data_IF_391555893519
#
_entry.id   IF_391555893519
#
_cell.length_a   1.000
_cell.length_b   1.000
_cell.length_c   1.000
_cell.angle_alpha   90.00
_cell.angle_beta   90.00
_cell.angle_gamma   90.00
#
_symmetry.space_group_name_H-M   'P 1'
#
loop_
_entity.id
_entity.type
_entity.pdbx_description
1 polymer ?
#
# COMPACT_ATOMS: atom_id res chain seq x y z
N UNK A 1 9.60 -6.69 15.82
CA UNK A 1 10.24 -5.32 14.84
C UNK A 1 8.47 -4.75 15.67
N UNK A 2 7.43 -5.67 15.30
CA UNK A 2 5.93 -4.80 16.00
C UNK A 2 5.95 -5.02 17.09
N UNK A 3 5.79 -5.77 18.03
CA UNK A 3 6.29 -5.78 19.22
C UNK A 3 7.30 -4.29 20.05
N UNK A 4 8.53 -4.25 19.26
CA UNK A 4 9.38 -2.93 19.83
C UNK A 4 8.33 -1.62 19.09
N UNK A 5 7.98 -1.88 18.02
CA UNK A 5 7.30 -0.15 17.83
C UNK A 5 6.14 0.02 18.68
N UNK A 6 5.31 -1.24 19.02
CA UNK A 6 4.36 -1.22 20.18
C UNK A 6 5.15 -0.40 21.19
N UNK A 7 5.93 -1.15 21.86
CA UNK A 7 7.01 -0.72 23.10
C UNK A 7 7.19 0.68 23.30
N UNK A 8 7.74 1.44 22.07
CA UNK A 8 7.79 2.37 21.45
C UNK A 8 6.78 3.19 21.61
N UNK A 9 5.52 2.83 21.59
CA UNK A 9 4.40 4.02 21.76
C UNK A 9 3.38 4.02 20.06
N UNK A 10 3.95 3.20 19.42
CA UNK A 10 3.13 3.19 18.40
C UNK A 10 1.70 3.20 18.67
N UNK A 11 1.11 4.08 18.05
CA UNK A 11 -0.42 4.01 18.10
C UNK A 11 -1.05 2.74 17.25
N UNK A 12 -0.86 2.60 16.00
CA UNK A 12 -1.82 1.86 15.51
C UNK A 12 -0.34 1.53 13.96
N UNK A 13 -0.39 0.02 13.73
CA UNK A 13 0.25 -0.42 13.28
C UNK A 13 -0.16 -1.47 12.24
N UNK A 14 0.19 -1.15 11.17
CA UNK A 14 -0.42 -2.22 9.93
C UNK A 14 0.45 -2.75 9.13
N UNK A 15 -0.29 -4.26 9.05
CA UNK A 15 0.76 -4.46 7.96
C UNK A 15 -0.23 -5.36 6.60
N UNK A 16 0.82 -5.40 5.55
CA UNK A 16 0.72 -5.52 4.08
C UNK A 16 0.99 -6.09 3.52
N UNK A 17 0.44 -7.56 3.14
CA UNK A 17 1.00 -8.70 2.90
C UNK A 17 0.22 -9.22 1.67
N UNK A 18 0.68 -9.81 0.61
CA UNK A 18 0.08 -10.93 -0.67
C UNK A 18 -0.47 -12.48 0.05
N UNK A 19 0.07 -12.55 1.27
CA UNK A 19 -0.32 -14.08 2.19
C UNK A 19 0.47 -15.35 1.75
N UNK A 20 1.32 -15.05 0.67
CA UNK A 20 2.36 -16.04 0.50
C UNK A 20 3.34 -17.04 0.92
N UNK A 21 3.84 -16.39 1.47
CA UNK A 21 4.84 -16.64 2.74
C UNK A 21 4.18 -16.81 4.41
N UNK A 22 2.51 -16.79 4.75
CA UNK A 22 1.97 -16.83 5.91
C UNK A 22 1.66 -18.62 6.14
N UNK A 23 2.22 -18.79 7.61
CA UNK A 23 1.71 -20.32 7.87
C UNK A 23 1.35 -19.73 9.04
N UNK A 24 0.93 -20.95 10.23
CA UNK A 24 0.76 -21.33 11.15
C UNK A 24 1.61 -20.61 12.70
N UNK A 25 2.59 -21.04 12.16
CA UNK A 25 3.78 -20.01 13.10
C UNK A 25 3.98 -18.61 13.42
N UNK A 26 3.59 -18.31 11.92
CA UNK A 26 4.01 -16.42 12.06
C UNK A 26 2.64 -15.98 11.87
N UNK A 27 1.65 -16.69 11.70
CA UNK A 27 0.36 -16.11 12.42
C UNK A 27 -0.20 -15.77 13.46
N UNK A 28 0.68 -16.84 14.45
CA UNK A 28 0.70 -16.97 16.02
C UNK A 28 1.21 -15.90 16.59
N UNK A 29 2.36 -15.54 15.67
CA UNK A 29 3.56 -14.88 16.23
C UNK A 29 2.76 -13.14 15.66
N UNK A 30 2.20 -13.05 14.88
CA UNK A 30 1.26 -11.71 14.53
C UNK A 30 0.27 -11.75 14.86
N UNK A 31 -0.59 -12.72 15.42
CA UNK A 31 -1.51 -12.26 16.50
C UNK A 31 -1.46 -11.91 18.05
N UNK A 32 -0.13 -12.38 18.28
CA UNK A 32 0.38 -11.72 19.75
C UNK A 32 1.33 -10.92 19.20
N UNK A 33 1.47 -10.45 18.50
CA UNK A 33 2.84 -8.88 18.74
C UNK A 33 1.51 -7.89 18.50
N UNK A 34 0.46 -7.62 18.66
CA UNK A 34 0.00 -6.49 18.99
C UNK A 34 -0.09 -5.60 17.55
N UNK A 35 -0.28 -6.12 16.72
CA UNK A 35 -0.71 -5.83 15.37
C UNK A 35 -1.79 -5.25 15.29
N UNK A 36 -2.09 -3.95 14.83
CA UNK A 36 -3.34 -3.41 14.98
C UNK A 36 -4.23 -4.06 13.65
N UNK A 37 -3.78 -4.22 12.49
CA UNK A 37 -4.43 -4.38 11.59
C UNK A 37 -3.55 -5.18 10.14
N UNK A 38 -4.36 -6.04 9.64
CA UNK A 38 -3.27 -6.63 8.52
C UNK A 38 -4.01 -7.08 7.41
N UNK A 39 -3.58 -6.54 6.14
CA UNK A 39 -4.33 -6.30 5.06
C UNK A 39 -3.43 -7.19 3.83
N UNK A 40 -4.22 -8.18 4.21
CA UNK A 40 -4.18 -9.54 2.87
C UNK A 40 -4.45 -8.59 1.24
N UNK A 41 -3.59 -8.60 0.37
CA UNK A 41 -4.02 -8.15 -0.75
C UNK A 41 -4.18 -9.33 -1.95
N UNK A 42 -5.44 -9.57 -2.54
CA UNK A 42 -5.56 -10.83 -3.27
C UNK A 42 -6.06 -10.63 -4.36
N UNK A 43 -6.80 -9.57 -4.77
CA UNK A 43 -7.58 -8.95 -6.46
C UNK A 43 -8.11 -9.76 -7.09
N UNK A 44 -8.19 -11.30 -6.85
CA UNK A 44 -9.44 -12.35 -7.59
C UNK A 44 -9.82 -13.44 -6.74
N UNK A 45 -11.17 -14.08 -7.08
CA UNK A 45 -11.43 -15.12 -6.28
C UNK A 45 -10.86 -16.47 -7.76
N UNK A 46 -10.93 -16.31 -8.58
CA UNK A 46 -10.70 -17.07 -9.60
C UNK A 46 -9.05 -16.99 -9.36
N UNK A 47 -9.01 -18.67 -9.80
CA UNK A 47 -7.46 -18.91 -10.10
C UNK A 47 -7.00 -18.39 -11.22
N UNK A 48 -7.32 -18.75 -12.74
CA UNK A 48 -6.89 -17.85 -13.63
C UNK A 48 -6.28 -16.71 -13.75
N UNK A 49 -7.37 -15.65 -13.01
CA UNK A 49 -7.00 -14.14 -12.92
C UNK A 49 -6.13 -13.96 -12.05
N UNK A 50 -6.19 -14.47 -10.66
CA UNK A 50 -5.46 -14.09 -9.53
C UNK A 50 -3.77 -14.67 -9.93
N UNK A 51 -3.17 -16.25 -10.30
CA UNK A 51 -1.91 -16.19 -10.98
C UNK A 51 -1.83 -15.72 -11.93
N UNK A 52 -2.59 -14.97 -13.07
CA UNK A 52 -2.25 -13.93 -13.81
C UNK A 52 -1.94 -12.46 -13.20
N UNK A 53 -2.43 -12.08 -12.30
CA UNK A 53 -2.58 -10.94 -11.91
C UNK A 53 -0.72 -10.71 -10.95
N UNK A 54 -0.77 -11.61 -10.16
CA UNK A 54 -0.01 -12.21 -8.77
C UNK A 54 1.14 -13.12 -9.41
N UNK A 55 1.48 -12.91 -10.54
CA UNK A 55 2.71 -13.74 -11.11
C UNK A 55 3.42 -14.71 -9.84
N UNK A 56 3.63 -16.25 -9.89
CA UNK A 56 4.63 -17.02 -9.20
C UNK A 56 3.37 -17.09 -7.65
N UNK A 57 2.64 -17.03 -7.63
CA UNK A 57 1.68 -16.90 -6.70
C UNK A 57 0.71 -18.24 -6.93
N UNK A 58 0.58 -19.27 -5.95
CA UNK A 58 -0.55 -19.92 -5.55
C UNK A 58 -1.40 -19.77 -5.38
N UNK A 59 -2.96 -19.79 -6.17
CA UNK A 59 -4.00 -19.28 -5.40
C UNK A 59 -4.88 -20.30 -4.47
N UNK A 60 -4.69 -21.84 -4.91
CA UNK A 60 -5.47 -22.75 -3.74
C UNK A 60 -4.24 -22.39 -2.48
N UNK A 61 -3.27 -22.27 -2.31
CA UNK A 61 -1.87 -22.37 -1.28
C UNK A 61 -2.57 -20.81 -0.86
N UNK A 62 -2.91 -19.92 -0.86
CA UNK A 62 -2.87 -18.56 -0.71
C UNK A 62 -4.16 -18.46 0.32
N UNK A 63 -5.08 -18.73 -0.65
CA UNK A 63 -6.21 -18.99 0.30
C UNK A 63 -6.27 -19.66 1.04
N UNK A 64 -5.84 -21.20 1.18
CA UNK A 64 -5.79 -21.58 2.99
C UNK A 64 -4.99 -20.94 3.76
N UNK A 65 -3.77 -20.05 3.48
CA UNK A 65 -2.73 -19.37 4.41
C UNK A 65 -3.99 -18.50 4.90
N UNK A 66 -4.74 -17.21 4.25
CA UNK A 66 -5.44 -16.59 4.55
C UNK A 66 -6.57 -16.79 5.36
N UNK A 67 -7.24 -18.12 5.30
CA UNK A 67 -8.12 -19.19 5.80
C UNK A 67 -7.37 -19.28 7.12
N UNK A 68 -6.51 -20.11 7.11
CA UNK A 68 -5.27 -20.28 8.45
C UNK A 68 -5.00 -18.95 9.39
N UNK A 69 -4.93 -17.92 8.61
CA UNK A 69 -4.56 -16.71 9.84
C UNK A 69 -5.74 -16.22 10.81
N UNK A 70 -6.85 -16.08 9.83
CA UNK A 70 -8.54 -15.92 10.62
C UNK A 70 -8.63 -17.13 11.86
N UNK A 71 -8.46 -18.85 11.28
CA UNK A 71 -8.41 -19.66 12.31
C UNK A 71 -7.55 -19.60 13.45
N UNK A 72 -6.46 -19.26 13.48
CA UNK A 72 -5.43 -18.64 14.39
C UNK A 72 -6.30 -17.92 14.87
N UNK A 73 -5.98 -16.23 14.50
CA UNK A 73 -6.57 -15.44 15.46
C UNK A 73 -8.14 -15.75 16.10
N UNK A 74 -9.12 -16.36 15.60
CA UNK A 74 -10.00 -17.10 16.33
C UNK A 74 -9.69 -17.97 17.47
N UNK A 75 -8.84 -18.96 17.14
CA UNK A 75 -8.58 -20.03 18.29
C UNK A 75 -7.73 -19.21 19.22
N UNK A 76 -7.22 -17.90 19.28
CA UNK A 76 -6.91 -17.17 20.36
C UNK A 76 -8.09 -16.01 20.78
N UNK A 77 -9.51 -15.63 20.24
CA UNK A 77 -10.48 -15.35 21.04
C UNK A 77 -9.41 -13.60 20.92
N UNK A 78 -8.88 -13.41 20.10
CA UNK A 78 -8.37 -11.92 19.67
C UNK A 78 -9.36 -11.33 18.50
N UNK A 79 -9.26 -9.95 19.13
CA UNK A 79 -10.38 -9.06 18.00
C UNK A 79 -9.06 -8.00 17.85
N UNK A 80 -8.16 -8.41 17.81
CA UNK A 80 -7.05 -7.77 16.81
C UNK A 80 -6.28 -8.94 16.33
N UNK A 81 -4.89 -8.77 15.49
CA UNK A 81 -5.07 -7.18 14.43
C UNK A 81 -6.33 -7.86 13.21
N UNK A 82 -7.15 -6.62 13.55
CA UNK A 82 -8.55 -6.24 12.24
C UNK A 82 -7.84 -7.11 11.17
N UNK A 83 -9.07 -8.13 10.57
CA UNK A 83 -7.97 -8.64 8.94
C UNK A 83 -8.88 -7.78 8.06
N UNK A 84 -8.12 -7.17 7.47
CA UNK A 84 -8.60 -6.39 6.04
C UNK A 84 -8.34 -7.23 4.40
N UNK A 85 -9.44 -7.70 3.96
CA UNK A 85 -8.85 -8.25 2.21
C UNK A 85 -8.99 -7.15 1.67
N UNK A 86 -7.89 -6.51 0.64
CA UNK A 86 -7.97 -5.69 0.02
C UNK A 86 -8.04 -6.30 -1.69
N UNK A 87 -8.87 -5.72 -2.75
CA UNK A 87 -8.62 -5.78 -4.00
C UNK A 87 -8.41 -4.50 -4.92
N UNK A 88 -7.55 -4.56 -5.60
CA UNK A 88 -7.28 -3.39 -6.67
C UNK A 88 -8.40 -3.61 -7.94
N UNK A 89 -9.37 -3.11 -7.99
CA UNK A 89 -9.91 -3.19 -9.08
C UNK A 89 -9.17 -3.02 -10.87
N UNK A 90 -9.39 -3.86 -11.66
CA UNK A 90 -8.41 -3.81 -12.88
C UNK A 90 -9.49 -4.57 -13.76
N UNK A 91 -9.71 -3.92 -15.30
CA UNK A 91 -10.00 -4.62 -15.88
C UNK A 91 -10.35 -6.47 -15.86
N UNK A 92 -9.67 -6.69 -15.74
CA UNK A 92 -9.46 -8.38 -15.33
C UNK A 92 -10.12 -8.75 -14.52
N UNK A 93 -10.40 -8.29 -13.26
CA UNK A 93 -10.87 -8.87 -12.23
C UNK A 93 -12.09 -7.99 -11.37
N UNK A 94 -12.74 -6.90 -12.41
CA UNK A 94 -13.60 -6.24 -11.74
C UNK A 94 -14.93 -6.48 -11.87
N UNK A 95 -15.16 -7.38 -12.69
CA UNK A 95 -16.51 -8.18 -12.76
C UNK A 95 -16.60 -9.11 -11.33
N UNK A 96 -15.42 -9.56 -11.25
CA UNK A 96 -15.67 -10.87 -9.63
C UNK A 96 -15.88 -9.79 -7.88
N UNK A 97 -15.94 -8.25 -7.98
CA UNK A 97 -16.23 -7.67 -7.03
C UNK A 97 -17.29 -8.20 -6.27
N UNK A 98 -18.61 -8.24 -6.65
CA UNK A 98 -19.71 -8.40 -5.67
C UNK A 98 -19.67 -10.12 -5.04
N UNK A 99 -18.88 -11.38 -6.04
CA UNK A 99 -18.29 -12.43 -5.63
C UNK A 99 -17.34 -12.76 -4.69
N UNK A 100 -16.18 -11.52 -4.47
CA UNK A 100 -15.33 -10.91 -3.85
C UNK A 100 -15.73 -11.01 -2.41
N UNK A 101 -16.69 -10.17 -2.32
CA UNK A 101 -17.03 -10.03 -1.06
C UNK A 101 -18.17 -11.11 -0.37
N UNK A 102 -18.72 -11.94 -1.13
CA UNK A 102 -19.13 -12.94 -0.45
C UNK A 102 -18.46 -14.22 -0.24
N UNK A 103 -17.54 -14.49 -1.02
CA UNK A 103 -16.01 -15.64 -0.77
C UNK A 103 -15.77 -14.94 0.30
N UNK A 104 -14.79 -13.79 0.85
CA UNK A 104 -14.30 -13.63 1.47
C UNK A 104 -14.66 -12.77 3.13
N UNK A 105 -16.09 -12.48 3.31
CA UNK A 105 -16.79 -11.85 4.51
C UNK A 105 -16.87 -12.91 5.68
N UNK A 106 -16.85 -13.94 5.35
CA UNK A 106 -16.71 -15.24 6.70
C UNK A 106 -15.08 -15.05 7.27
N UNK A 107 -14.65 -14.47 6.43
CA UNK A 107 -12.89 -14.73 6.65
C UNK A 107 -12.05 -13.07 6.82
N UNK A 108 -12.89 -12.31 7.01
CA UNK A 108 -12.47 -10.98 7.27
C UNK A 108 -13.36 -9.98 7.78
N UNK A 109 -13.04 -8.84 8.68
CA UNK A 109 -13.59 -8.02 9.21
C UNK A 109 -14.14 -7.07 8.40
N UNK A 110 -13.02 -6.68 7.12
CA UNK A 110 -13.48 -5.17 6.65
C UNK A 110 -13.13 -5.97 5.26
N UNK A 111 -13.66 -5.60 3.68
CA UNK A 111 -13.21 -5.62 2.92
C UNK A 111 -12.80 -4.39 2.09
N UNK A 112 -11.84 -4.21 1.23
CA UNK A 112 -11.74 -3.10 0.89
C UNK A 112 -11.22 -2.88 -0.86
N UNK A 113 -11.60 -1.66 -1.75
CA UNK A 113 -11.51 -1.61 -3.17
C UNK A 113 -10.95 -0.82 -3.35
N UNK A 114 -10.09 -0.90 -4.12
CA UNK A 114 -9.16 0.33 -4.79
C UNK A 114 -9.29 0.59 -6.18
N UNK A 115 -9.37 1.34 -6.86
CA UNK A 115 -9.45 1.36 -8.24
C UNK A 115 -7.28 1.39 -8.53
N UNK A 116 -7.27 0.59 -9.73
CA UNK A 116 -5.91 0.37 -10.35
C UNK A 116 -5.83 1.92 -10.55
N UNK A 117 -4.31 2.19 -10.61
CA UNK A 117 -3.08 2.94 -10.29
C UNK A 117 -1.67 2.91 -10.92
N UNK A 118 -1.38 3.10 -11.96
CA UNK A 118 -0.32 3.24 -12.89
C UNK A 118 0.50 3.73 -11.93
N UNK A 119 1.76 3.15 -10.92
CA UNK A 119 2.80 3.71 -10.42
C UNK A 119 4.01 4.47 -11.50
N UNK A 120 4.15 5.30 -11.03
CA UNK A 120 5.20 6.23 -11.98
C UNK A 120 5.28 6.09 -13.50
N UNK A 121 3.84 5.70 -13.94
CA UNK A 121 3.76 5.20 -15.40
C UNK A 121 4.60 4.00 -15.93
N UNK A 122 5.18 3.06 -15.67
CA UNK A 122 5.61 1.85 -15.66
C UNK A 122 4.71 0.76 -16.00
N UNK A 123 3.74 0.46 -16.10
CA UNK A 123 3.00 -0.35 -16.30
C UNK A 123 2.27 -0.03 -18.04
N UNK A 124 2.74 -0.22 -18.99
CA UNK A 124 2.35 -0.32 -20.12
C UNK A 124 0.95 -0.64 -20.31
N UNK A 125 0.40 -1.89 -19.82
CA UNK A 125 -0.91 -2.08 -19.90
C UNK A 125 -2.31 -1.18 -19.26
N UNK A 126 -3.14 -0.92 -20.22
CA UNK A 126 -4.19 -0.60 -19.55
C UNK A 126 -4.85 -0.88 -18.81
N UNK A 127 -4.91 -0.87 -17.50
CA UNK A 127 -5.45 -1.60 -16.74
C UNK A 127 -6.83 -1.10 -16.07
N UNK A 128 -6.87 0.29 -16.16
CA UNK A 128 -7.85 1.26 -15.78
C UNK A 128 -10.09 0.83 -15.78
N UNK A 129 -10.32 0.72 -15.36
CA UNK A 129 -11.43 0.18 -15.14
C UNK A 129 -12.44 1.37 -15.35
N UNK A 130 -12.33 2.55 -14.82
CA UNK A 130 -12.64 3.98 -15.06
C UNK A 130 -11.94 4.74 -16.03
N UNK A 131 -12.77 5.31 -16.86
CA UNK A 131 -12.02 7.05 -17.26
C UNK A 131 -11.52 7.62 -16.70
N UNK A 132 -10.00 8.05 -17.16
CA UNK A 132 -9.37 9.06 -15.99
C UNK A 132 -10.23 10.03 -15.68
N UNK A 133 -10.57 10.08 -14.51
CA UNK A 133 -10.83 11.55 -13.81
C UNK A 133 -10.23 12.43 -14.37
N UNK A 134 -10.65 13.54 -14.48
CA UNK A 134 -10.09 14.64 -14.40
C UNK A 134 -9.42 15.30 -13.27
N UNK A 135 -8.42 16.54 -13.52
CA UNK A 135 -7.32 17.27 -13.07
C UNK A 135 -8.20 17.72 -11.77
N UNK A 136 -6.86 17.31 -10.79
CA UNK A 136 -7.17 17.66 -9.06
C UNK A 136 -6.34 18.75 -8.81
N UNK A 137 -6.72 19.91 -9.02
CA UNK A 137 -5.59 21.19 -8.91
C UNK A 137 -5.20 21.29 -7.67
N UNK A 138 -5.11 20.53 -6.89
CA UNK A 138 -4.62 20.72 -5.60
C UNK A 138 -3.41 20.09 -4.96
N UNK A 139 -2.69 20.23 -4.15
CA UNK A 139 -1.46 20.26 -3.69
C UNK A 139 -1.53 18.73 -3.09
N UNK A 140 -0.77 17.89 -3.33
CA UNK A 140 -0.54 15.98 -2.62
C UNK A 140 -0.75 16.70 -1.44
N UNK A 141 -1.48 15.28 -0.66
CA UNK A 141 -1.52 15.83 1.00
C UNK A 141 -0.35 14.90 1.27
N UNK A 142 -0.06 13.86 0.43
CA UNK A 142 0.75 12.75 1.10
C UNK A 142 2.50 13.32 1.87
N UNK A 143 2.94 14.73 1.14
CA UNK A 143 3.81 15.37 1.36
C UNK A 143 3.72 15.90 2.75
N UNK A 144 2.58 15.89 2.72
CA UNK A 144 2.32 17.01 4.98
C UNK A 144 1.56 15.93 5.58
N UNK A 145 1.95 14.17 5.12
CA UNK A 145 0.93 13.41 5.63
C UNK A 145 1.80 11.70 6.09
N UNK A 146 3.03 11.90 4.97
CA UNK A 146 3.33 10.81 5.36
C UNK A 146 5.11 10.91 4.70
N UNK A 147 5.72 9.62 4.95
CA UNK A 147 7.10 9.31 4.52
C UNK A 147 7.33 7.69 4.07
N UNK A 148 7.93 7.32 3.01
CA UNK A 148 7.85 6.18 2.98
C UNK A 148 9.73 5.66 2.83
N UNK A 149 9.51 4.72 3.74
CA UNK A 149 11.11 4.39 4.26
C UNK A 149 11.35 2.91 3.85
N UNK A 150 12.39 2.92 2.91
CA UNK A 150 12.26 1.82 2.03
C UNK A 150 13.68 0.99 2.59
N UNK A 151 13.79 -0.39 2.28
CA UNK A 151 14.38 -1.32 3.08
C UNK A 151 15.75 -1.49 3.31
N UNK A 152 16.23 -0.65 2.09
CA UNK A 152 17.59 0.09 1.86
C UNK A 152 17.92 1.14 3.06
N UNK A 153 17.28 1.62 3.61
CA UNK A 153 17.09 3.35 4.42
C UNK A 153 16.80 4.26 3.76
N UNK A 154 16.40 4.36 2.50
CA UNK A 154 16.05 5.81 1.29
C UNK A 154 14.58 5.68 1.73
N UNK A 155 14.60 7.54 2.04
CA UNK A 155 13.72 8.18 2.58
C UNK A 155 12.87 8.58 1.25
N UNK A 156 11.70 8.39 1.27
CA UNK A 156 10.97 8.90 -0.17
C UNK A 156 9.54 9.80 0.08
N UNK A 157 9.35 10.48 -0.40
CA UNK A 157 7.62 11.22 0.21
C UNK A 157 6.72 10.86 -0.46
N UNK A 158 7.03 9.58 -1.09
CA UNK A 158 5.45 9.14 -1.54
C UNK A 158 6.16 7.34 -1.71
N UNK A 159 5.25 6.61 -1.21
CA UNK A 159 4.85 4.82 -1.83
C UNK A 159 4.69 4.94 -2.91
N UNK A 160 4.83 5.92 -3.62
CA UNK A 160 4.13 5.38 -5.53
C UNK A 160 5.40 6.14 -6.19
N UNK A 161 6.50 6.26 -5.16
CA UNK A 161 7.76 6.99 -6.06
C UNK A 161 8.74 5.22 -6.14
N UNK A 162 8.38 4.23 -7.13
CA UNK A 162 8.54 3.22 -6.94
C UNK A 162 10.22 3.27 -7.39
N UNK A 163 10.35 4.01 -8.19
CA UNK A 163 12.03 4.63 -9.18
C UNK A 163 12.61 5.64 -8.12
N UNK A 164 12.18 5.86 -6.63
CA UNK A 164 12.73 6.69 -5.54
C UNK A 164 13.78 7.95 -6.60
N UNK A 165 12.63 8.77 -7.82
CA UNK A 165 13.00 9.88 -7.91
C UNK A 165 12.79 10.75 -6.83
N UNK A 166 12.11 10.92 -6.03
CA UNK A 166 12.09 11.88 -5.13
C UNK A 166 12.46 11.19 -3.48
N UNK A 167 13.85 10.99 -3.62
CA UNK A 167 14.70 10.90 -2.42
C UNK A 167 14.56 12.32 -1.35
N UNK A 168 14.24 12.03 -0.23
CA UNK A 168 14.45 12.85 1.02
C UNK A 168 15.44 13.31 1.79
N UNK A 169 16.22 11.93 1.83
CA UNK A 169 17.41 11.68 2.50
C UNK A 169 17.61 10.04 2.89
N UNK A 170 18.78 9.70 3.28
CA UNK A 170 18.50 8.30 3.68
C UNK A 170 18.96 8.21 5.39
N UNK A 171 18.37 7.10 6.04
CA UNK A 171 18.80 6.97 7.08
C UNK A 171 20.07 5.69 7.68
N UNK A 172 21.03 6.20 8.31
CA UNK A 172 21.57 4.99 8.36
C UNK A 172 22.36 4.98 9.96
N UNK A 173 23.40 4.94 10.10
CA UNK A 173 24.05 4.37 11.73
C UNK A 173 23.73 5.72 12.26
N UNK A 174 24.03 6.62 11.33
CA UNK A 174 24.70 7.83 12.01
C UNK A 174 23.47 8.78 11.70
N UNK A 175 22.51 8.53 10.99
CA UNK A 175 21.42 9.64 10.42
C UNK A 175 20.00 8.80 11.12
N UNK A 176 19.54 8.80 12.19
CA UNK A 176 18.94 8.44 12.72
C UNK A 176 17.37 9.18 13.23
N UNK A 177 17.48 10.40 12.74
CA UNK A 177 16.14 11.44 12.76
C UNK A 177 15.92 11.75 11.39
N UNK A 178 14.33 11.09 11.77
CA UNK A 178 13.35 11.53 10.53
C UNK A 178 13.16 12.87 10.83
N UNK A 179 12.78 13.83 11.88
CA UNK A 179 12.46 15.11 12.22
C UNK A 179 13.21 15.96 11.00
N UNK A 180 14.81 15.31 10.60
CA UNK A 180 15.04 16.63 9.60
C UNK A 180 15.33 15.96 8.57
N UNK A 181 14.92 14.93 8.21
CA UNK A 181 14.46 14.39 6.96
C UNK A 181 13.29 14.72 6.76
N UNK A 182 12.31 15.14 7.56
CA UNK A 182 10.74 15.43 7.31
C UNK A 182 10.54 17.16 7.09
N UNK A 183 11.59 17.88 8.06
CA UNK A 183 11.97 19.26 7.71
C UNK A 183 12.81 19.59 6.66
N UNK A 184 13.44 18.80 5.90
CA UNK A 184 14.72 18.84 5.38
C UNK A 184 14.35 19.92 3.99
N UNK A 185 15.82 20.26 3.40
CA UNK A 185 15.08 20.95 1.79
C UNK A 185 14.44 20.76 0.91
N UNK A 186 14.63 18.80 0.90
CA UNK A 186 14.21 18.42 -0.69
C UNK A 186 12.73 18.28 -0.11
N UNK A 187 12.32 17.89 0.72
CA UNK A 187 10.72 18.03 1.41
C UNK A 187 10.08 19.08 1.25
N UNK A 188 11.02 20.63 1.67
CA UNK A 188 10.30 21.84 1.81
C UNK A 188 10.31 22.61 0.17
N UNK A 189 11.24 22.11 -0.44
CA UNK A 189 11.04 22.18 -2.10
C UNK A 189 10.05 21.28 -2.75
N UNK A 190 9.70 20.46 -2.95
CA UNK A 190 8.19 19.65 -3.24
C UNK A 190 6.98 20.43 -3.21
N UNK A 191 6.96 20.65 -1.27
CA UNK A 191 6.02 20.87 -1.04
C UNK A 191 5.28 22.88 -1.77
N UNK A 192 6.30 23.40 -1.38
CA UNK A 192 6.32 24.72 -2.30
C UNK A 192 6.18 24.56 -3.98
N UNK A 193 6.90 23.21 -4.33
CA UNK A 193 6.46 23.22 -6.12
C UNK A 193 4.97 23.02 -6.24
N UNK A 194 4.42 21.72 -4.94
CA UNK A 194 3.17 21.45 -5.01
C UNK A 194 2.14 22.81 -4.84
N UNK A 195 2.70 23.31 -4.23
CA UNK A 195 1.61 25.05 -3.57
C UNK A 195 1.83 26.04 -4.73
N UNK A 196 2.86 25.97 -5.41
CA UNK A 196 2.89 26.70 -6.61
C UNK A 196 2.13 26.22 -7.90
N UNK A 197 1.51 25.03 -7.64
CA UNK A 197 0.78 24.40 -8.90
C UNK A 197 2.07 23.83 -10.02
N UNK A 198 3.17 23.46 -9.73
CA UNK A 198 4.45 23.35 -10.42
C UNK A 198 5.07 22.04 -10.02
N UNK A 199 4.28 20.70 -9.33
CA UNK A 199 4.42 19.61 -9.41
C UNK A 199 5.20 18.55 -10.35
N UNK A 200 4.85 18.95 -11.59
CA UNK A 200 4.96 18.60 -12.77
C UNK A 200 6.72 18.59 -12.78
N UNK A 201 7.78 19.57 -12.28
CA UNK A 201 8.91 19.94 -12.19
C UNK A 201 9.91 18.74 -11.23
N UNK A 202 8.39 18.14 -10.62
CA UNK A 202 9.23 16.76 -9.84
C UNK A 202 8.93 15.27 -10.44
N UNK A 203 10.17 14.56 -10.70
CA UNK A 203 9.93 13.81 -11.61
C UNK A 203 8.73 12.54 -11.21
N UNK A 204 8.87 12.34 -9.63
CA UNK A 204 8.33 11.27 -8.95
C UNK A 204 6.75 11.76 -9.34
N UNK A 205 6.31 13.33 -9.58
CA UNK A 205 4.71 13.41 -9.55
C UNK A 205 4.65 13.93 -10.73
N UNK A 206 5.79 14.04 -11.92
CA UNK A 206 5.44 14.48 -13.15
C UNK A 206 4.61 12.99 -13.63
N UNK A 207 3.43 13.16 -14.59
CA UNK A 207 2.43 12.20 -15.26
C UNK A 207 2.11 11.35 -13.99
N UNK A 208 1.92 11.35 -12.59
CA UNK A 208 1.26 11.25 -11.41
C UNK A 208 -0.36 11.34 -11.54
N UNK A 209 -0.83 10.46 -11.55
CA UNK A 209 -2.48 10.35 -11.77
C UNK A 209 -3.50 10.80 -10.34
N UNK A 210 -2.82 11.09 -9.43
CA UNK A 210 -3.16 11.38 -7.83
C UNK A 210 -3.04 12.78 -8.20
N UNK A 211 -2.61 13.83 -8.98
CA UNK A 211 -2.14 15.08 -8.98
C UNK A 211 -2.11 15.30 -10.44
N UNK A 212 -3.22 14.81 -11.49
CA UNK A 212 -2.87 14.97 -13.08
C UNK A 212 -3.42 16.68 -13.23
N UNK A 213 -4.20 17.45 -12.30
CA UNK A 213 -4.42 19.26 -12.39
C UNK A 213 -2.97 19.72 -12.72
N UNK A 214 -2.04 19.28 -11.98
CA UNK A 214 -0.61 19.78 -11.76
C UNK A 214 0.53 19.65 -13.30
N UNK A 215 0.25 19.09 -14.34
CA UNK A 215 0.55 18.65 -14.87
C UNK A 215 1.37 19.83 -16.17
N UNK A 216 2.31 20.23 -16.80
CA UNK A 216 2.86 21.66 -17.40
C UNK A 216 2.17 21.85 -18.37
N UNK A 217 1.41 23.24 -18.51
CA UNK A 217 0.15 23.36 -19.48
C UNK A 217 1.27 23.26 -20.81
N UNK A 218 0.02 22.95 -21.85
CA UNK A 218 0.79 23.25 -23.27
C UNK A 218 0.98 23.97 -23.70
#
# INVERSE_FOLDING_TARGET
MIEYAKSKGVIDIMLHTNGTVMNEELAEKIVKSGLDRIIFSLDSITKTIYEKIRVNANFEDTVEKVKTFYRIREKFKAYKPVIRISMVRMKENDHEAKNFENFWGSYADEITYTDYRNQDGLDKVDRYTKEKKENRSYACPALWQRMTINATGEVTACCRDAGKRLTLGKLSDDVNNLTDVWNGNALKKARKLHLEKKAYLLDACNGCDHIRGMIKPK
#
